data_IF_788013058757
#
_entry.id   IF_788013058757
#
_cell.length_a   1.000
_cell.length_b   1.000
_cell.length_c   1.000
_cell.angle_alpha   90.00
_cell.angle_beta   90.00
_cell.angle_gamma   90.00
#
_symmetry.space_group_name_H-M   'P 1'
#
loop_
_entity.id
_entity.type
_entity.pdbx_description
1 polymer ?
#
# COMPACT_ATOMS: atom_id res chain seq x y z
N UNK A 1 -23.69 23.81 -21.92
CA UNK A 1 -22.36 24.04 -22.77
C UNK A 1 -21.31 23.04 -21.85
N UNK A 2 -21.26 21.68 -22.35
CA UNK A 2 -20.53 20.77 -21.96
C UNK A 2 -19.02 21.06 -22.24
N UNK A 3 -18.63 21.96 -22.62
CA UNK A 3 -17.14 22.75 -22.85
C UNK A 3 -16.59 23.89 -22.18
N UNK A 4 -17.39 24.38 -21.30
CA UNK A 4 -17.44 25.95 -20.13
C UNK A 4 -15.87 25.67 -19.77
N UNK A 5 -14.79 27.13 -20.08
CA UNK A 5 -13.94 27.39 -19.74
C UNK A 5 -13.59 27.17 -18.56
N UNK A 6 -13.88 27.37 -17.39
CA UNK A 6 -14.39 26.01 -15.68
C UNK A 6 -14.20 25.22 -16.39
N UNK A 7 -14.63 24.45 -16.82
CA UNK A 7 -14.76 23.01 -16.91
C UNK A 7 -13.11 22.51 -17.08
N UNK A 8 -12.52 22.82 -18.59
CA UNK A 8 -11.21 22.93 -18.54
C UNK A 8 -10.44 23.16 -17.74
N UNK A 9 -10.76 24.18 -16.62
CA UNK A 9 -9.64 24.87 -15.82
C UNK A 9 -9.51 23.50 -14.74
N UNK A 10 -10.90 23.29 -14.10
CA UNK A 10 -10.87 22.82 -13.27
C UNK A 10 -10.58 21.15 -13.82
N UNK A 11 -10.33 20.69 -14.79
CA UNK A 11 -10.06 19.07 -15.22
C UNK A 11 -8.40 19.06 -15.55
N UNK A 12 -7.96 20.06 -16.03
CA UNK A 12 -6.88 20.13 -16.34
C UNK A 12 -6.22 20.24 -14.99
N UNK A 13 -6.71 20.88 -13.98
CA UNK A 13 -5.79 20.77 -12.48
C UNK A 13 -6.03 19.35 -11.74
N UNK A 14 -6.75 18.29 -12.36
CA UNK A 14 -7.10 17.26 -12.06
C UNK A 14 -6.13 16.70 -12.72
N UNK A 15 -5.68 16.80 -13.54
CA UNK A 15 -4.54 15.64 -14.96
C UNK A 15 -3.87 16.50 -14.33
N UNK A 16 -3.25 17.56 -13.78
CA UNK A 16 -2.20 17.95 -13.20
C UNK A 16 -1.56 17.66 -11.98
N UNK A 17 -2.67 17.04 -10.85
CA UNK A 17 -2.69 16.65 -9.96
C UNK A 17 -2.35 14.87 -9.75
N UNK A 18 -2.90 14.49 -11.10
CA UNK A 18 -2.54 12.97 -11.64
C UNK A 18 -1.24 12.55 -11.99
N UNK A 19 -0.50 14.01 -12.72
CA UNK A 19 0.47 14.25 -13.54
C UNK A 19 1.73 13.84 -12.28
N UNK A 20 1.27 14.98 -11.86
CA UNK A 20 2.21 14.81 -10.30
C UNK A 20 2.77 13.65 -9.51
N UNK A 21 1.23 13.13 -9.10
CA UNK A 21 1.18 11.92 -8.53
C UNK A 21 1.88 11.02 -9.17
N UNK A 22 1.88 10.65 -10.54
CA UNK A 22 2.65 9.52 -11.24
C UNK A 22 4.11 9.80 -11.24
N UNK A 23 4.50 11.29 -11.54
CA UNK A 23 5.90 11.54 -11.22
C UNK A 23 6.34 11.03 -10.01
N UNK A 24 5.95 11.46 -8.67
CA UNK A 24 6.61 11.30 -7.76
C UNK A 24 6.45 9.66 -6.93
N UNK A 25 5.61 9.16 -7.44
CA UNK A 25 5.56 7.56 -7.76
C UNK A 25 6.82 6.77 -8.60
N UNK A 26 6.74 7.25 -9.89
CA UNK A 26 7.54 7.09 -10.58
C UNK A 26 9.39 7.05 -10.19
N UNK A 27 9.69 8.55 -9.27
CA UNK A 27 10.60 8.49 -8.67
C UNK A 27 11.03 7.59 -7.28
N UNK A 28 10.16 7.08 -6.67
CA UNK A 28 9.94 6.28 -5.31
C UNK A 28 10.06 5.25 -5.79
N UNK A 29 9.28 4.50 -7.17
CA UNK A 29 10.24 3.21 -7.68
C UNK A 29 11.38 3.27 -8.38
N UNK A 30 12.11 4.34 -8.60
CA UNK A 30 13.07 4.51 -8.85
C UNK A 30 14.71 4.35 -7.70
N UNK A 31 14.05 5.27 -6.55
CA UNK A 31 15.18 4.82 -5.19
C UNK A 31 14.68 3.53 -4.36
N UNK A 32 13.47 3.11 -4.61
CA UNK A 32 13.01 1.69 -3.54
C UNK A 32 13.63 0.47 -4.82
N UNK A 33 14.04 -0.04 -4.51
CA UNK A 33 14.04 -1.80 -4.74
C UNK A 33 12.76 -2.22 -4.89
N UNK A 34 12.14 -3.04 -5.17
CA UNK A 34 10.69 -3.63 -5.43
C UNK A 34 10.58 -4.39 -4.08
N UNK A 35 11.94 -4.77 -3.28
CA UNK A 35 12.07 -5.37 -2.09
C UNK A 35 11.43 -4.43 -0.75
N UNK A 36 10.93 -3.10 -1.03
CA UNK A 36 10.36 -2.22 -0.69
C UNK A 36 9.05 -1.80 -0.69
N UNK A 37 8.64 -2.42 -2.08
CA UNK A 37 7.19 -2.27 -1.90
C UNK A 37 6.57 -3.51 -1.92
N UNK A 38 7.20 -4.43 -1.72
CA UNK A 38 6.74 -6.23 -1.60
C UNK A 38 6.91 -5.75 -0.06
N UNK A 39 7.68 -4.90 0.20
CA UNK A 39 7.93 -4.91 2.51
C UNK A 39 6.49 -4.02 2.52
N UNK A 40 5.81 -3.16 1.96
CA UNK A 40 4.79 -2.30 2.50
C UNK A 40 3.39 -3.03 2.12
N UNK A 41 3.89 -4.17 0.85
CA UNK A 41 2.26 -5.47 1.16
C UNK A 41 2.20 -6.26 2.81
N UNK A 42 3.42 -6.61 3.14
CA UNK A 42 3.82 -6.83 4.52
C UNK A 42 3.34 -6.16 5.66
N UNK A 43 3.62 -4.81 5.49
CA UNK A 43 3.49 -3.87 6.64
C UNK A 43 2.06 -3.01 6.65
N UNK A 44 0.82 -3.84 5.53
CA UNK A 44 -0.37 -3.51 5.91
C UNK A 44 -1.10 -4.37 6.43
N UNK A 45 -0.41 -6.17 6.04
CA UNK A 45 -0.73 -6.94 7.47
C UNK A 45 -0.27 -6.80 9.07
N UNK A 46 0.51 -5.91 9.33
CA UNK A 46 1.02 -5.27 10.50
C UNK A 46 -0.21 -4.47 11.06
N UNK A 47 -0.27 -3.37 9.98
CA UNK A 47 -1.01 -2.18 10.36
C UNK A 47 -2.53 -2.99 10.13
N UNK A 48 -2.99 -4.15 9.43
CA UNK A 48 -4.37 -4.83 10.31
C UNK A 48 -4.63 -5.56 11.07
N UNK A 49 -3.00 -5.88 11.64
CA UNK A 49 -3.28 -6.30 13.72
C UNK A 49 -3.58 -5.48 14.05
N UNK A 50 -2.55 -4.63 13.82
CA UNK A 50 -2.67 -3.25 14.78
C UNK A 50 -4.04 -2.66 15.24
N UNK A 51 -4.86 -2.43 14.00
CA UNK A 51 -5.82 -1.61 13.74
C UNK A 51 -7.18 -2.92 14.43
N UNK A 52 -6.59 -4.36 14.41
CA UNK A 52 -7.64 -5.07 14.71
C UNK A 52 -7.75 -4.97 16.24
N UNK A 53 -6.62 -5.26 16.77
CA UNK A 53 -6.31 -4.85 18.12
C UNK A 53 -6.95 -3.98 18.64
N UNK A 54 -6.86 -2.63 17.53
CA UNK A 54 -6.94 -1.36 18.57
C UNK A 54 -8.56 -1.42 18.54
N UNK A 55 -9.62 -1.42 17.18
CA UNK A 55 -10.60 -1.44 17.14
C UNK A 55 -11.47 -2.58 17.72
N UNK A 56 -11.20 -3.59 17.40
CA UNK A 56 -11.88 -4.69 18.49
C UNK A 56 -11.53 -5.15 18.98
N UNK A 57 -10.60 -4.96 20.26
CA UNK A 57 -10.32 -5.31 21.62
C UNK A 57 -9.69 -6.60 21.96
N UNK A 58 -9.54 -7.12 20.57
CA UNK A 58 -9.15 -8.54 20.76
C UNK A 58 -8.30 -9.26 22.14
N UNK A 59 -7.76 -10.31 22.32
CA UNK A 59 -7.64 -10.45 23.34
C UNK A 59 -6.84 -11.30 22.45
N UNK A 60 -5.25 -11.01 22.04
CA UNK A 60 -4.50 -11.51 21.43
C UNK A 60 -3.75 -13.32 22.36
N UNK A 61 -4.75 -13.91 21.90
CA UNK A 61 -3.93 -15.19 22.28
C UNK A 61 -3.14 -15.84 21.73
N UNK A 62 -2.55 -17.10 22.10
CA UNK A 62 -1.52 -17.43 21.60
C UNK A 62 -1.61 -17.91 19.92
N UNK A 63 -3.08 -18.62 19.84
CA UNK A 63 -2.94 -18.74 18.32
C UNK A 63 -3.34 -18.09 17.42
N UNK A 64 -3.82 -16.51 17.73
CA UNK A 64 -3.63 -15.03 16.93
C UNK A 64 -2.04 -15.09 16.35
N UNK A 65 -0.91 -15.29 17.33
CA UNK A 65 0.20 -15.31 16.99
C UNK A 65 0.83 -16.14 16.12
N UNK A 66 0.33 -17.62 16.63
CA UNK A 66 0.93 -18.60 16.01
C UNK A 66 0.64 -18.45 14.08
N UNK A 67 -1.20 -17.63 14.20
CA UNK A 67 -1.88 -17.19 12.57
C UNK A 67 -1.24 -16.35 11.91
N UNK A 68 -0.57 -14.94 12.93
CA UNK A 68 -0.09 -14.34 12.27
C UNK A 68 1.57 -14.26 11.61
N UNK A 69 2.47 -15.15 12.40
CA UNK A 69 3.38 -15.41 12.01
C UNK A 69 3.25 -16.75 10.47
N UNK A 70 2.08 -17.33 10.57
CA UNK A 70 2.00 -18.28 9.12
C UNK A 70 2.03 -17.13 8.10
N UNK A 71 0.59 -16.19 8.27
CA UNK A 71 0.81 -14.53 7.14
C UNK A 71 1.77 -14.03 6.88
N UNK A 72 3.13 -13.93 7.68
CA UNK A 72 4.15 -13.25 7.58
C UNK A 72 4.69 -14.05 6.64
N UNK A 73 5.11 -15.53 7.00
CA UNK A 73 5.90 -16.37 6.19
C UNK A 73 5.35 -16.31 4.51
N UNK A 74 4.11 -16.46 4.37
CA UNK A 74 3.25 -16.58 3.17
C UNK A 74 3.76 -15.59 2.39
N UNK A 75 3.61 -14.48 3.31
CA UNK A 75 4.04 -13.43 2.37
C UNK A 75 5.59 -13.10 2.04
N UNK A 76 6.17 -13.61 2.92
CA UNK A 76 7.68 -13.57 3.00
C UNK A 76 8.11 -14.80 1.69
N UNK A 77 7.32 -15.81 1.42
CA UNK A 77 7.56 -17.19 0.19
C UNK A 77 7.20 -15.92 -1.09
N UNK A 78 5.90 -16.00 -1.46
CA UNK A 78 5.57 -15.05 -2.33
C UNK A 78 6.59 -13.58 -2.92
N UNK A 79 7.35 -12.98 -1.86
CA UNK A 79 8.15 -11.64 -2.03
C UNK A 79 9.35 -12.11 -2.58
N UNK A 80 9.66 -13.33 -1.67
CA UNK A 80 11.01 -14.23 -1.99
C UNK A 80 10.78 -14.84 -3.49
N UNK A 81 9.97 -14.77 -4.11
CA UNK A 81 9.60 -15.43 -5.62
C UNK A 81 9.69 -14.79 -6.21
N UNK A 82 9.05 -13.71 -6.27
CA UNK A 82 9.14 -12.25 -7.10
C UNK A 82 10.94 -11.59 -7.16
N UNK A 83 11.29 -11.89 -6.96
CA UNK A 83 13.14 -11.87 -6.45
C UNK A 83 13.88 -12.35 -7.34
N UNK A 84 13.57 -13.21 -7.90
CA UNK A 84 14.79 -14.38 -8.64
C UNK A 84 13.84 -14.87 -9.59
#
# INVERSE_FOLDING_TARGET
TFLSFNFIMLYGLVLADLFIYAIVWQQILKHLPLVTAYANKAITVIWGLVWGKLIFKENITIYNIVGSIVIIIGIYMVVSENEN
#
